data_IF_907025287194
#
_entry.id   IF_907025287194
#
_cell.length_a   1.000
_cell.length_b   1.000
_cell.length_c   1.000
_cell.angle_alpha   90.00
_cell.angle_beta   90.00
_cell.angle_gamma   90.00
#
_symmetry.space_group_name_H-M   'P 1'
#
loop_
_entity.id
_entity.type
_entity.pdbx_description
1 polymer ?
#
# COMPACT_ATOMS: atom_id res chain seq x y z
N UNK A 1 2.39 1.62 -23.80
CA UNK A 1 1.20 2.76 -23.52
C UNK A 1 0.42 2.70 -21.73
N UNK A 2 0.27 4.11 -21.47
CA UNK A 2 -0.13 4.34 -20.13
C UNK A 2 -1.14 3.36 -19.70
N UNK A 3 -1.69 2.24 -18.85
CA UNK A 3 -2.94 1.85 -18.33
C UNK A 3 -4.10 2.99 -18.69
N UNK A 4 -4.84 2.58 -19.07
CA UNK A 4 -6.40 3.65 -18.48
C UNK A 4 -6.03 3.50 -17.34
N UNK A 5 -6.92 4.33 -16.86
CA UNK A 5 -7.15 4.93 -15.44
C UNK A 5 -8.48 4.50 -15.19
N UNK A 6 -7.98 4.04 -14.32
CA UNK A 6 -9.68 2.98 -13.22
C UNK A 6 -10.42 4.06 -13.11
N UNK A 7 -11.80 4.32 -13.36
CA UNK A 7 -12.82 4.95 -12.60
C UNK A 7 -13.96 4.55 -12.02
N UNK A 8 -14.11 5.59 -11.17
CA UNK A 8 -15.55 4.71 -10.57
C UNK A 8 -16.49 6.04 -10.80
N UNK A 9 -17.72 6.19 -10.50
CA UNK A 9 -18.61 6.95 -11.00
C UNK A 9 -19.34 6.61 -9.42
N UNK A 10 -19.75 7.91 -8.27
CA UNK A 10 -20.70 8.20 -7.73
C UNK A 10 -21.72 8.90 -8.27
N UNK A 11 -23.12 8.58 -7.95
CA UNK A 11 -24.74 8.95 -8.06
C UNK A 11 -25.34 9.36 -6.90
N UNK A 12 -25.69 10.20 -6.83
CA UNK A 12 -27.19 10.76 -6.03
C UNK A 12 -28.20 11.80 -7.23
N UNK A 13 -28.97 12.35 -6.15
CA UNK A 13 -30.35 12.93 -7.08
C UNK A 13 -29.37 14.03 -8.18
N UNK A 14 -28.77 15.56 -6.73
CA UNK A 14 -28.58 16.56 -7.38
C UNK A 14 -27.34 16.77 -7.76
N UNK A 15 -26.08 15.62 -8.05
CA UNK A 15 -24.68 15.70 -7.66
C UNK A 15 -24.31 17.27 -6.61
N UNK A 16 -24.61 17.33 -5.32
CA UNK A 16 -24.55 18.44 -5.00
C UNK A 16 -24.14 18.38 -3.49
N UNK A 17 -24.68 17.37 -2.72
CA UNK A 17 -24.01 16.57 -1.46
C UNK A 17 -23.22 15.84 -1.27
N UNK A 18 -24.49 14.31 -1.61
CA UNK A 18 -23.66 12.84 -1.03
C UNK A 18 -22.54 12.44 -1.67
N UNK A 19 -22.88 12.65 -3.71
CA UNK A 19 -21.95 12.11 -4.00
C UNK A 19 -21.12 12.95 -4.48
N UNK A 20 -20.84 14.03 -4.10
CA UNK A 20 -19.64 15.22 -4.15
C UNK A 20 -18.45 14.89 -2.85
N UNK A 21 -19.40 14.34 -2.00
CA UNK A 21 -18.80 14.11 -0.93
C UNK A 21 -18.00 12.95 -1.03
N UNK A 22 -18.72 11.84 -1.55
CA UNK A 22 -17.79 10.50 -1.81
C UNK A 22 -16.86 10.63 -2.93
N UNK A 23 -16.77 11.09 -3.59
CA UNK A 23 -16.22 11.88 -4.67
C UNK A 23 -14.67 12.72 -4.32
N UNK A 24 -14.79 13.49 -3.58
CA UNK A 24 -13.39 14.08 -2.69
C UNK A 24 -12.68 13.72 -2.00
N UNK A 25 -13.58 12.92 -1.19
CA UNK A 25 -13.27 12.23 -0.14
C UNK A 25 -12.46 10.78 -0.72
N UNK A 26 -13.33 9.84 -1.36
CA UNK A 26 -12.45 8.94 -2.42
C UNK A 26 -11.28 9.45 -2.97
N UNK A 27 -11.23 10.44 -3.77
CA UNK A 27 -10.34 10.82 -4.29
C UNK A 27 -8.56 11.09 -3.11
N UNK A 28 -8.81 11.72 -2.33
CA UNK A 28 -8.16 12.10 -1.20
C UNK A 28 -7.45 10.90 -0.83
N UNK A 29 -8.61 9.81 -0.51
CA UNK A 29 -7.90 8.69 0.46
C UNK A 29 -6.90 7.61 -0.83
N UNK A 30 -7.29 7.25 -1.76
CA UNK A 30 -6.99 6.79 -3.44
C UNK A 30 -5.77 7.24 -3.03
N UNK A 31 -5.21 8.97 -3.23
CA UNK A 31 -3.86 9.23 -3.50
C UNK A 31 -2.97 9.20 -2.35
N UNK A 32 -3.69 9.08 -0.92
CA UNK A 32 -3.02 8.83 -0.02
C UNK A 32 -2.00 7.55 0.09
N UNK A 33 -3.54 6.54 -0.50
CA UNK A 33 -2.86 5.00 -0.48
C UNK A 33 -1.86 4.58 -1.83
N UNK A 34 -1.83 5.48 -2.77
CA UNK A 34 -1.05 5.38 -4.04
C UNK A 34 -2.00 4.56 -5.25
N UNK A 35 -3.38 4.54 -4.67
CA UNK A 35 -4.09 3.84 -5.73
C UNK A 35 -4.49 4.10 -6.99
N UNK A 36 -3.82 3.83 -8.41
CA UNK A 36 -4.55 4.14 -9.47
C UNK A 36 -5.95 3.71 -10.03
N UNK A 37 -6.57 4.58 -9.59
CA UNK A 37 -8.44 4.02 -9.15
C UNK A 37 -8.36 5.81 -9.06
N UNK A 38 -9.57 6.73 -9.80
CA UNK A 38 -10.14 7.90 -9.59
C UNK A 38 -11.56 7.79 -9.53
N UNK A 39 -12.25 8.35 -8.93
CA UNK A 39 -13.76 8.64 -8.44
C UNK A 39 -14.22 10.16 -9.23
N UNK A 40 -15.11 9.99 -10.29
CA UNK A 40 -16.08 11.17 -11.02
C UNK A 40 -17.29 10.65 -9.68
N UNK A 41 -18.31 11.86 -10.04
CA UNK A 41 -19.38 11.92 -9.52
C UNK A 41 -20.63 12.88 -10.33
N UNK A 42 -21.59 12.37 -10.38
CA UNK A 42 -23.00 12.89 -11.50
C UNK A 42 -24.47 12.91 -10.52
N UNK A 43 -25.15 13.62 -11.21
CA UNK A 43 -26.87 13.81 -10.61
C UNK A 43 -27.68 13.35 -11.78
N UNK A 44 -28.76 12.11 -11.04
CA UNK A 44 -29.69 11.52 -11.86
C UNK A 44 -30.86 12.25 -12.15
N UNK A 45 -31.10 13.82 -11.22
CA UNK A 45 -32.32 14.29 -11.49
C UNK A 45 -32.03 15.39 -13.08
N UNK A 46 -33.04 15.11 -13.45
CA UNK A 46 -33.27 15.81 -15.16
C UNK A 46 -32.96 17.67 -14.65
N UNK A 47 -33.31 18.02 -13.75
CA UNK A 47 -33.75 19.72 -13.81
C UNK A 47 -33.21 19.65 -12.13
N UNK A 48 -32.24 19.44 -11.66
CA UNK A 48 -31.20 19.73 -10.42
C UNK A 48 -31.46 21.09 -10.18
N UNK A 49 -31.68 22.14 -10.88
CA UNK A 49 -31.97 23.53 -10.68
C UNK A 49 -33.43 24.18 -9.55
N UNK A 50 -34.56 23.06 -9.96
CA UNK A 50 -35.54 22.70 -8.92
C UNK A 50 -35.23 22.55 -7.46
N UNK A 51 -33.82 21.63 -7.30
CA UNK A 51 -34.05 21.36 -6.06
C UNK A 51 -33.05 22.29 -5.10
N UNK A 52 -33.30 23.82 -5.62
CA UNK A 52 -32.48 24.77 -4.58
C UNK A 52 -31.34 24.82 -4.23
N UNK A 53 -30.42 23.77 -4.86
CA UNK A 53 -29.01 24.05 -4.53
C UNK A 53 -28.31 25.15 -4.52
N UNK A 54 -27.68 26.08 -4.47
CA UNK A 54 -26.72 26.99 -4.72
C UNK A 54 -25.22 26.97 -4.88
N UNK A 55 -24.38 27.15 -6.06
CA UNK A 55 -23.26 27.10 -5.84
C UNK A 55 -22.68 25.90 -5.96
N UNK A 56 -21.19 25.41 -5.59
CA UNK A 56 -20.88 24.44 -6.50
C UNK A 56 -20.83 22.79 -5.95
N UNK A 57 -20.98 22.67 -4.13
CA UNK A 57 -20.96 21.95 -2.96
C UNK A 57 -21.82 22.21 -1.88
N UNK A 58 -22.47 21.24 -0.94
CA UNK A 58 -23.22 21.57 0.29
C UNK A 58 -22.55 22.14 1.04
N UNK A 59 -22.39 23.46 1.20
CA UNK A 59 -21.99 23.79 2.47
C UNK A 59 -21.26 22.90 3.77
N UNK A 60 -22.74 21.58 4.14
CA UNK A 60 -22.05 20.59 4.86
C UNK A 60 -21.43 19.80 4.89
N UNK A 61 -21.56 19.35 3.62
CA UNK A 61 -20.30 18.69 2.91
C UNK A 61 -18.86 19.09 2.64
N UNK A 62 -18.82 20.75 2.29
CA UNK A 62 -17.63 21.21 2.30
C UNK A 62 -16.71 21.31 3.64
N UNK A 63 -18.12 21.41 4.60
CA UNK A 63 -17.11 21.52 6.19
C UNK A 63 -16.74 20.29 6.93
N UNK A 64 -17.57 19.16 6.24
CA UNK A 64 -17.31 17.90 6.39
C UNK A 64 -16.03 17.57 5.78
N UNK A 65 -15.73 17.75 4.94
CA UNK A 65 -14.29 17.34 4.10
C UNK A 65 -13.41 18.24 4.67
N UNK A 66 -13.78 19.31 5.15
CA UNK A 66 -12.16 20.62 5.35
C UNK A 66 -12.18 19.92 6.85
N UNK A 67 -12.97 19.75 7.83
CA UNK A 67 -12.74 18.99 9.26
C UNK A 67 -12.00 17.54 8.92
N UNK A 68 -11.88 16.91 8.02
CA UNK A 68 -10.80 16.38 7.04
C UNK A 68 -9.75 16.46 6.72
N UNK A 69 -9.20 17.39 6.59
CA UNK A 69 -8.21 17.68 5.98
C UNK A 69 -8.29 17.69 4.32
N UNK A 70 -9.48 17.22 3.88
CA UNK A 70 -9.39 17.11 2.46
C UNK A 70 -9.88 18.23 1.90
N UNK A 71 -8.73 18.48 0.73
CA UNK A 71 -9.24 19.55 -0.14
C UNK A 71 -9.74 19.49 -1.41
N UNK A 72 -11.06 20.35 -0.87
CA UNK A 72 -12.29 20.52 -1.75
C UNK A 72 -12.27 21.20 -3.36
N UNK A 73 -12.00 20.55 -4.43
CA UNK A 73 -12.11 21.80 -5.44
C UNK A 73 -13.65 22.42 -5.31
N UNK A 74 -13.66 23.99 -5.73
CA UNK A 74 -14.85 24.84 -5.75
C UNK A 74 -15.22 25.31 -6.90
N UNK A 75 -14.37 24.32 -7.94
CA UNK A 75 -14.29 24.99 -9.26
C UNK A 75 -15.75 24.49 -9.74
N UNK A 76 -16.08 23.24 -9.56
CA UNK A 76 -16.91 22.49 -10.82
C UNK A 76 -18.51 22.70 -10.30
N UNK A 77 -19.22 22.62 -11.19
CA UNK A 77 -20.79 23.13 -10.46
C UNK A 77 -21.25 21.71 -10.47
N UNK A 78 -22.44 21.18 -9.97
CA UNK A 78 -23.39 20.01 -10.08
C UNK A 78 -23.50 19.70 -11.30
N UNK A 79 -23.08 18.21 -11.93
CA UNK A 79 -23.31 18.17 -13.35
C UNK A 79 -24.05 16.67 -13.11
N UNK A 80 -25.06 16.69 -14.19
CA UNK A 80 -25.98 15.36 -14.54
C UNK A 80 -25.12 14.64 -15.17
N UNK A 81 -25.79 13.16 -15.15
CA UNK A 81 -25.43 12.24 -16.11
C UNK A 81 -25.43 12.24 -16.77
N UNK A 82 -24.94 11.82 -18.19
CA UNK A 82 -25.59 11.86 -19.83
C UNK A 82 -25.40 10.32 -20.37
N UNK A 83 -26.57 10.60 -21.02
CA UNK A 83 -26.44 9.08 -21.47
C UNK A 83 -25.37 8.20 -21.91
N UNK A 84 -25.03 6.98 -21.99
CA UNK A 84 -24.10 6.32 -22.09
C UNK A 84 -22.92 6.87 -21.40
N UNK A 85 -22.75 7.29 -20.60
CA UNK A 85 -21.80 8.00 -20.09
C UNK A 85 -20.90 6.93 -18.70
N UNK A 86 -22.03 6.45 -18.27
CA UNK A 86 -21.74 5.66 -17.09
C UNK A 86 -21.05 4.06 -17.90
N UNK A 87 -20.96 3.88 -18.95
CA UNK A 87 -20.23 2.93 -19.74
C UNK A 87 -18.72 3.14 -19.49
N UNK A 88 -18.21 4.04 -19.37
CA UNK A 88 -16.61 4.43 -19.41
C UNK A 88 -16.09 4.42 -17.67
N UNK A 89 -17.16 4.04 -16.91
CA UNK A 89 -16.22 3.31 -15.52
C UNK A 89 -16.71 1.97 -15.31
N UNK A 90 -15.56 1.36 -14.33
CA UNK A 90 -15.74 0.19 -13.65
C UNK A 90 -16.35 -0.26 -12.44
N UNK A 91 -16.47 0.87 -12.18
CA UNK A 91 -17.45 0.70 -10.84
C UNK A 91 -18.38 1.85 -10.72
N UNK A 92 -19.78 1.81 -10.37
CA UNK A 92 -20.69 2.36 -10.27
C UNK A 92 -21.79 2.33 -8.84
N UNK A 93 -21.59 3.43 -8.15
CA UNK A 93 -22.33 3.29 -6.63
C UNK A 93 -23.53 4.35 -6.70
N UNK A 94 -24.68 4.06 -6.71
CA UNK A 94 -25.34 4.82 -6.15
C UNK A 94 -26.16 4.88 -4.75
N UNK A 95 -26.02 6.50 -3.72
CA UNK A 95 -26.01 6.52 -2.44
C UNK A 95 -27.20 5.74 -1.80
N UNK A 96 -28.60 5.69 -2.46
CA UNK A 96 -29.51 5.55 -2.01
C UNK A 96 -30.42 4.56 -3.13
N UNK A 97 -31.24 3.03 -2.62
CA UNK A 97 -31.53 2.82 -3.37
C UNK A 97 -32.86 3.20 -4.45
N UNK A 98 -33.92 3.17 -3.16
CA UNK A 98 -34.82 3.54 -3.17
C UNK A 98 -35.63 4.88 -4.02
N UNK A 99 -34.41 5.76 -3.72
CA UNK A 99 -34.20 6.96 -4.28
C UNK A 99 -34.13 6.99 -5.31
N UNK A 100 -32.69 6.45 -6.07
CA UNK A 100 -32.08 6.47 -7.40
C UNK A 100 -32.80 5.36 -8.03
N UNK A 101 -33.27 3.97 -7.70
CA UNK A 101 -33.19 2.53 -8.54
C UNK A 101 -34.64 3.19 -9.22
N UNK A 102 -35.22 3.85 -9.46
CA UNK A 102 -36.69 4.34 -10.58
C UNK A 102 -36.25 5.15 -11.17
N UNK A 103 -35.36 6.23 -11.17
CA UNK A 103 -34.39 6.93 -11.53
C UNK A 103 -33.85 6.77 -13.34
N UNK A 104 -32.82 5.44 -12.10
CA UNK A 104 -31.79 5.12 -13.12
C UNK A 104 -32.46 4.04 -14.36
N UNK A 105 -33.48 3.19 -14.00
CA UNK A 105 -34.58 2.69 -14.58
C UNK A 105 -35.32 3.15 -15.87
N UNK A 106 -36.23 4.41 -15.02
CA UNK A 106 -36.64 5.67 -16.14
C UNK A 106 -35.25 6.29 -17.64
N UNK A 107 -34.58 6.61 -16.75
CA UNK A 107 -33.75 7.79 -17.86
C UNK A 107 -32.29 7.11 -17.87
N UNK A 108 -31.73 6.02 -17.52
CA UNK A 108 -30.68 5.28 -18.11
C UNK A 108 -31.25 4.37 -17.75
N UNK A 109 -31.86 3.25 -18.85
CA UNK A 109 -31.57 1.87 -18.60
C UNK A 109 -30.63 0.78 -19.65
N UNK A 110 -29.86 1.54 -20.06
CA UNK A 110 -28.15 1.03 -20.14
C UNK A 110 -27.18 1.33 -19.04
N UNK A 111 -27.48 1.46 -17.84
CA UNK A 111 -26.68 1.51 -16.77
C UNK A 111 -25.99 -0.21 -16.60
N UNK A 112 -24.70 0.20 -16.55
CA UNK A 112 -24.20 -0.96 -16.00
C UNK A 112 -24.65 -1.53 -14.69
N UNK A 113 -24.12 -2.47 -14.02
CA UNK A 113 -24.28 -2.86 -12.61
C UNK A 113 -24.23 -1.87 -11.45
N UNK A 114 -25.43 -1.28 -11.36
CA UNK A 114 -25.02 -0.37 -9.80
C UNK A 114 -25.00 -1.31 -8.87
N UNK A 115 -23.82 -0.62 -7.81
CA UNK A 115 -23.78 -1.02 -6.33
C UNK A 115 -24.92 0.14 -5.73
N UNK A 116 -25.72 -0.51 -4.64
CA UNK A 116 -26.22 0.68 -3.59
C UNK A 116 -25.63 0.66 -2.31
N UNK A 117 -25.21 1.79 -1.29
CA UNK A 117 -25.33 2.25 -0.65
C UNK A 117 -25.99 1.87 0.70
N UNK A 118 -27.76 2.47 0.22
CA UNK A 118 -28.29 2.57 1.41
C UNK A 118 -28.23 4.10 2.15
N UNK A 119 -27.29 4.60 1.85
CA UNK A 119 -27.68 6.26 2.58
C UNK A 119 -28.82 7.10 2.47
N UNK A 120 -29.60 7.53 3.12
CA UNK A 120 -30.94 8.37 2.85
C UNK A 120 -30.47 9.90 2.66
N UNK A 121 -31.78 10.70 2.30
CA UNK A 121 -31.48 11.86 2.32
C UNK A 121 -32.03 12.68 3.40
N UNK A 122 -31.93 14.15 3.08
CA UNK A 122 -31.79 14.95 3.74
C UNK A 122 -33.06 15.29 4.35
N UNK A 123 -33.39 14.50 5.80
CA UNK A 123 -35.22 14.82 5.99
C UNK A 123 -35.76 13.47 6.74
N UNK A 124 -35.05 12.07 6.56
CA UNK A 124 -34.97 10.83 7.36
C UNK A 124 -33.62 10.49 7.64
N UNK A 125 -32.37 11.17 7.68
CA UNK A 125 -31.04 11.01 8.53
C UNK A 125 -30.66 12.62 8.69
N UNK A 126 -29.70 12.96 9.46
CA UNK A 126 -29.12 14.10 10.16
C UNK A 126 -27.84 14.06 9.40
N UNK A 127 -27.49 15.12 8.35
CA UNK A 127 -26.36 15.37 7.61
C UNK A 127 -24.89 14.64 8.03
N UNK A 128 -24.40 15.21 9.31
CA UNK A 128 -23.61 14.47 9.83
C UNK A 128 -23.50 12.66 10.47
N UNK A 129 -24.83 12.43 10.54
CA UNK A 129 -24.89 10.77 10.06
C UNK A 129 -24.50 10.15 8.77
N UNK A 130 -25.40 10.74 7.59
CA UNK A 130 -25.23 10.38 6.46
C UNK A 130 -23.91 10.39 5.84
N UNK A 131 -22.45 11.42 6.07
CA UNK A 131 -21.69 11.64 5.80
C UNK A 131 -21.12 10.65 6.54
N UNK A 132 -21.26 10.14 7.85
CA UNK A 132 -19.92 9.29 9.17
C UNK A 132 -20.60 7.86 8.04
N UNK A 133 -21.44 7.64 7.21
CA UNK A 133 -21.64 6.18 6.76
C UNK A 133 -21.15 6.09 5.68
N UNK A 134 -21.06 7.05 4.82
CA UNK A 134 -20.42 7.55 3.46
C UNK A 134 -19.13 7.00 3.47
N UNK A 135 -18.37 8.08 4.66
CA UNK A 135 -17.31 7.59 4.83
C UNK A 135 -16.67 6.90 5.64
N UNK A 136 -17.60 5.37 6.33
CA UNK A 136 -17.07 4.61 6.66
C UNK A 136 -17.16 3.20 5.27
N UNK A 137 -18.18 3.66 4.83
CA UNK A 137 -18.22 3.15 3.11
C UNK A 137 -16.80 3.18 2.15
N UNK A 138 -16.25 4.08 2.05
CA UNK A 138 -15.11 4.55 1.71
C UNK A 138 -14.40 3.84 2.09
N UNK A 139 -13.77 3.95 3.28
CA UNK A 139 -12.79 3.45 3.86
C UNK A 139 -12.49 2.04 3.64
N UNK A 140 -13.60 1.37 3.75
CA UNK A 140 -14.07 -0.06 4.01
C UNK A 140 -13.41 -0.21 2.35
N UNK A 141 -14.17 0.22 1.54
CA UNK A 141 -13.87 -0.12 -0.22
C UNK A 141 -12.19 0.49 -0.28
N UNK A 142 -12.02 1.93 -0.12
CA UNK A 142 -10.28 1.56 -0.13
C UNK A 142 -9.53 0.59 0.49
N UNK A 143 -9.27 -0.12 1.46
CA UNK A 143 -9.15 -0.91 2.04
C UNK A 143 -8.99 -1.98 1.13
N UNK A 144 -10.42 -2.64 0.70
CA UNK A 144 -11.10 -3.91 -0.55
C UNK A 144 -9.93 -2.98 -2.10
N UNK A 145 -10.28 -2.15 -2.57
CA UNK A 145 -9.20 -2.15 -3.56
C UNK A 145 -7.71 -2.24 -3.38
N UNK A 146 -7.76 -1.94 -2.34
CA UNK A 146 -5.70 -1.94 -1.73
C UNK A 146 -5.58 -3.48 -1.88
N UNK A 147 -6.35 -4.28 -1.51
CA UNK A 147 -6.34 -5.69 -1.29
C UNK A 147 -6.06 -6.23 -2.65
N UNK A 148 -7.28 -5.39 -3.60
CA UNK A 148 -7.54 -6.25 -5.08
C UNK A 148 -6.17 -5.89 -5.70
N UNK A 149 -5.73 -4.57 -5.40
CA UNK A 149 -4.62 -4.20 -6.54
C UNK A 149 -3.10 -4.62 -5.75
N UNK A 150 -3.46 -5.00 -4.69
CA UNK A 150 -1.75 -5.33 -3.48
C UNK A 150 -1.23 -6.75 -4.44
N UNK A 151 -0.40 -6.87 -4.92
CA UNK A 151 0.03 -8.38 -6.00
C UNK A 151 0.75 -9.29 -4.38
N UNK A 152 1.28 -8.67 -3.87
CA UNK A 152 1.73 -9.45 -2.55
C UNK A 152 1.12 -9.26 -1.47
N UNK A 153 0.86 -10.07 -0.43
CA UNK A 153 0.51 -10.15 0.88
C UNK A 153 2.12 -10.39 2.02
N UNK A 154 2.31 -9.32 2.85
CA UNK A 154 3.10 -8.95 3.42
C UNK A 154 2.70 -9.95 5.23
N UNK A 155 3.36 -10.97 5.49
CA UNK A 155 2.74 -11.57 6.74
C UNK A 155 3.86 -12.09 7.46
N UNK A 156 3.83 -12.91 8.73
CA UNK A 156 4.69 -13.56 9.36
C UNK A 156 5.17 -14.29 8.54
N UNK A 157 6.68 -15.14 8.42
CA UNK A 157 6.78 -16.62 7.84
C UNK A 157 6.36 -17.85 8.77
N UNK A 158 6.20 -18.51 8.34
CA UNK A 158 5.47 -19.83 8.76
C UNK A 158 6.43 -20.82 8.07
N UNK A 159 6.76 -22.45 8.73
CA UNK A 159 7.18 -23.20 8.25
C UNK A 159 7.17 -23.75 6.59
N UNK A 160 5.99 -23.70 6.17
CA UNK A 160 6.04 -24.08 4.64
C UNK A 160 6.45 -23.01 4.13
N UNK A 161 6.72 -21.66 4.29
CA UNK A 161 7.40 -20.68 3.86
C UNK A 161 8.96 -20.69 3.27
N UNK A 162 9.41 -21.82 4.35
CA UNK A 162 11.02 -21.74 4.58
C UNK A 162 11.71 -22.03 3.34
N UNK A 163 11.04 -23.22 2.45
CA UNK A 163 11.75 -23.78 1.00
C UNK A 163 11.62 -22.28 0.09
N UNK A 164 10.73 -21.95 -0.23
CA UNK A 164 10.19 -20.24 -0.91
C UNK A 164 11.46 -19.27 -0.09
N UNK A 165 11.90 -18.98 0.89
CA UNK A 165 12.68 -18.00 1.63
C UNK A 165 14.26 -18.50 0.89
N UNK A 166 14.74 -19.53 1.32
CA UNK A 166 15.53 -20.37 0.93
C UNK A 166 15.59 -19.94 -0.56
N UNK A 167 15.15 -20.38 -1.54
CA UNK A 167 15.08 -20.13 -3.05
C UNK A 167 15.37 -18.62 -3.79
N UNK A 168 14.37 -17.71 -2.50
CA UNK A 168 14.53 -16.38 -3.18
C UNK A 168 16.54 -15.60 -2.11
N UNK A 169 16.23 -16.36 -1.42
CA UNK A 169 17.71 -15.80 -1.08
C UNK A 169 18.94 -16.39 -1.79
N UNK A 170 19.03 -17.72 -2.17
CA UNK A 170 20.18 -18.35 -2.84
C UNK A 170 20.02 -17.54 -4.13
N UNK A 171 18.97 -17.15 -4.67
CA UNK A 171 18.91 -16.14 -5.80
C UNK A 171 19.23 -15.31 -5.90
N UNK A 172 19.42 -14.68 -5.02
CA UNK A 172 19.47 -12.83 -5.12
C UNK A 172 20.86 -13.59 -4.53
N UNK A 173 21.74 -14.05 -3.52
CA UNK A 173 23.02 -14.25 -3.18
C UNK A 173 23.41 -14.48 -4.84
N UNK A 174 23.24 -15.48 -5.15
CA UNK A 174 24.48 -15.77 -6.51
C UNK A 174 23.84 -14.65 -7.76
N UNK A 175 23.00 -13.78 -7.93
CA UNK A 175 22.46 -12.82 -9.02
C UNK A 175 23.39 -11.55 -8.35
N UNK A 176 23.53 -11.33 -6.84
CA UNK A 176 23.90 -9.67 -6.55
C UNK A 176 25.17 -9.89 -6.12
N UNK A 177 25.53 -11.00 -5.71
CA UNK A 177 27.16 -11.37 -5.58
C UNK A 177 28.14 -11.75 -6.26
N UNK A 178 27.53 -12.53 -7.41
CA UNK A 178 28.12 -12.80 -8.84
C UNK A 178 29.26 -11.67 -9.31
N UNK A 179 30.66 -12.16 -8.97
CA UNK A 179 31.89 -11.22 -9.56
C UNK A 179 32.09 -10.21 -8.50
N UNK A 180 31.53 -10.18 -7.54
CA UNK A 180 32.14 -10.17 -5.97
C UNK A 180 32.73 -11.26 -4.95
N UNK A 181 32.33 -12.50 -5.29
CA UNK A 181 32.98 -13.76 -4.23
C UNK A 181 33.19 -14.34 -5.48
N UNK A 182 34.39 -15.63 -4.86
CA UNK A 182 34.37 -16.75 -5.94
C UNK A 182 33.38 -17.34 -5.84
N UNK A 183 33.07 -18.01 -7.08
CA UNK A 183 32.30 -19.14 -7.79
C UNK A 183 32.37 -20.01 -6.39
N UNK A 184 32.97 -20.44 -6.16
CA UNK A 184 33.07 -21.67 -5.14
C UNK A 184 32.23 -21.52 -3.74
N UNK A 185 32.73 -19.75 -3.47
CA UNK A 185 31.82 -19.50 -2.11
C UNK A 185 30.87 -19.92 -2.45
N UNK A 186 29.95 -18.90 -3.86
CA UNK A 186 28.40 -19.03 -3.91
C UNK A 186 28.05 -20.50 -4.17
N UNK A 187 28.88 -21.38 -5.03
CA UNK A 187 28.34 -22.65 -4.49
C UNK A 187 27.81 -23.53 -3.11
N UNK A 188 28.43 -22.77 -2.23
CA UNK A 188 28.20 -23.72 -0.70
C UNK A 188 26.85 -22.79 -0.29
N UNK A 189 25.79 -21.99 -1.17
CA UNK A 189 24.50 -21.53 -0.94
C UNK A 189 23.94 -22.60 -1.71
N UNK A 190 23.36 -23.64 -0.92
CA UNK A 190 22.20 -24.64 -1.62
C UNK A 190 21.10 -24.28 -0.77
N UNK A 191 19.78 -24.51 -1.96
CA UNK A 191 18.49 -23.91 -0.97
C UNK A 191 18.26 -25.28 -0.06
N UNK A 192 18.70 -26.54 0.05
CA UNK A 192 18.06 -27.05 0.68
C UNK A 192 18.83 -27.33 2.40
N UNK A 193 20.23 -26.33 2.32
CA UNK A 193 21.18 -25.60 3.42
C UNK A 193 20.39 -24.98 4.15
N UNK A 194 20.00 -23.51 3.18
CA UNK A 194 19.56 -22.80 3.23
C UNK A 194 17.96 -22.86 3.97
N UNK A 195 16.97 -23.65 3.24
CA UNK A 195 15.85 -24.29 3.90
C UNK A 195 16.10 -24.70 5.25
N UNK A 196 16.60 -25.78 5.89
CA UNK A 196 17.27 -25.76 6.70
C UNK A 196 17.56 -25.01 8.11
N UNK A 197 18.45 -23.81 7.76
CA UNK A 197 18.56 -23.16 8.79
C UNK A 197 17.73 -22.18 8.91
N UNK A 198 16.52 -21.63 7.59
CA UNK A 198 15.34 -21.07 8.24
C UNK A 198 14.66 -21.88 8.77
N UNK A 199 14.01 -23.15 8.98
CA UNK A 199 13.24 -23.98 9.51
C UNK A 199 13.89 -24.21 10.96
N UNK A 200 15.05 -24.26 10.93
CA UNK A 200 15.83 -23.88 12.78
C UNK A 200 15.41 -23.16 13.21
N UNK A 201 15.62 -21.57 12.45
CA UNK A 201 15.53 -20.27 13.10
C UNK A 201 14.22 -20.53 13.47
N UNK A 202 13.09 -20.59 12.48
CA UNK A 202 11.77 -20.61 13.19
C UNK A 202 11.27 -21.61 14.50
N UNK A 203 11.99 -22.95 14.54
CA UNK A 203 11.64 -23.53 15.67
C UNK A 203 12.50 -23.10 16.56
N UNK A 204 13.81 -22.44 16.83
CA UNK A 204 14.34 -22.21 17.81
C UNK A 204 13.52 -21.66 18.90
N UNK A 205 12.87 -20.51 18.53
CA UNK A 205 12.41 -19.92 19.83
C UNK A 205 12.75 -18.86 19.43
N UNK A 206 13.48 -18.00 18.50
CA UNK A 206 14.33 -16.58 18.14
C UNK A 206 13.16 -16.17 17.98
N UNK A 207 13.75 -14.77 19.11
CA UNK A 207 12.89 -13.68 18.65
C UNK A 207 12.67 -12.98 17.52
N UNK A 208 13.64 -13.13 16.74
CA UNK A 208 13.60 -12.21 15.47
C UNK A 208 12.60 -12.18 14.49
N UNK A 209 12.18 -11.11 14.32
CA UNK A 209 11.00 -10.47 13.16
C UNK A 209 11.73 -10.99 11.73
N UNK A 210 10.49 -12.09 11.41
CA UNK A 210 10.77 -13.18 9.52
C UNK A 210 9.56 -12.24 8.78
N UNK A 211 9.36 -11.84 8.30
CA UNK A 211 8.15 -11.99 7.42
C UNK A 211 8.44 -12.17 6.09
N UNK A 212 7.27 -12.75 5.23
CA UNK A 212 7.59 -12.55 3.49
C UNK A 212 5.96 -11.76 2.94
N UNK A 213 6.85 -11.56 1.30
CA UNK A 213 6.11 -10.95 0.55
C UNK A 213 5.36 -12.38 -0.26
N UNK A 214 3.74 -12.75 0.05
CA UNK A 214 3.50 -13.92 -0.72
C UNK A 214 2.83 -13.62 -1.74
N UNK A 215 3.10 -14.38 -3.41
CA UNK A 215 2.29 -13.83 -4.31
C UNK A 215 0.73 -14.06 -3.84
N UNK A 216 -1.04 -13.96 -4.53
CA UNK A 216 -2.10 -14.69 -4.89
C UNK A 216 -1.98 -15.88 -4.65
N UNK A 217 -1.00 -16.73 -5.35
CA UNK A 217 -0.81 -18.07 -5.39
C UNK A 217 -0.11 -18.72 -4.14
N UNK A 218 0.13 -18.09 -2.80
CA UNK A 218 0.80 -18.23 -1.76
C UNK A 218 2.49 -18.42 -2.26
N UNK A 219 3.48 -18.21 -3.17
CA UNK A 219 4.34 -18.55 -3.60
C UNK A 219 4.87 -16.96 -3.07
N UNK A 220 6.31 -17.31 -2.01
CA UNK A 220 7.45 -16.61 -1.75
C UNK A 220 7.80 -15.66 -2.47
N UNK A 221 8.40 -14.34 -2.39
CA UNK A 221 8.59 -13.55 -3.95
C UNK A 221 9.61 -12.64 -3.03
N UNK A 222 9.89 -12.79 -1.79
CA UNK A 222 10.39 -12.13 -0.90
C UNK A 222 10.48 -11.82 0.67
N UNK A 223 11.21 -11.49 1.21
CA UNK A 223 11.61 -11.80 2.78
C UNK A 223 12.56 -10.47 3.29
N UNK A 224 11.72 -10.47 4.32
CA UNK A 224 13.33 -9.14 5.20
C UNK A 224 13.17 -9.77 6.44
N UNK A 225 14.20 -9.93 7.52
CA UNK A 225 14.60 -10.78 8.71
C UNK A 225 15.23 -9.35 9.60
N UNK A 226 14.39 -9.36 10.65
CA UNK A 226 14.99 -8.24 11.46
C UNK A 226 14.90 -8.28 12.94
N UNK A 227 16.11 -7.62 13.70
CA UNK A 227 16.19 -7.87 14.96
C UNK A 227 16.17 -7.11 15.98
N UNK A 228 15.72 -6.97 17.18
CA UNK A 228 15.63 -6.22 18.09
C UNK A 228 16.25 -6.76 19.16
N UNK A 229 17.30 -5.93 19.51
CA UNK A 229 19.13 -6.38 20.48
C UNK A 229 19.36 -4.84 20.75
N UNK A 230 19.40 -4.40 21.86
CA UNK A 230 20.38 -3.08 22.35
C UNK A 230 21.44 -3.16 22.07
N UNK A 231 22.33 -2.06 21.68
CA UNK A 231 23.75 -2.11 21.42
C UNK A 231 24.42 -2.91 20.00
N UNK A 232 23.27 -3.23 19.45
CA UNK A 232 23.76 -4.20 17.96
C UNK A 232 24.53 -3.54 17.06
N UNK A 233 24.72 -2.31 17.29
CA UNK A 233 25.99 -1.13 16.95
C UNK A 233 25.46 -0.13 17.65
N UNK A 234 26.97 0.71 18.39
CA UNK A 234 26.94 2.19 19.04
C UNK A 234 25.92 2.98 18.40
N UNK A 235 25.00 3.23 19.86
CA UNK A 235 23.78 4.01 19.47
C UNK A 235 21.97 3.88 18.92
N UNK A 236 22.55 2.24 18.29
CA UNK A 236 21.65 1.33 17.58
C UNK A 236 20.82 -0.07 18.18
N UNK A 237 19.46 0.28 18.67
CA UNK A 237 18.65 -0.76 19.47
C UNK A 237 18.06 -1.83 18.40
N UNK A 238 17.88 -1.87 17.28
CA UNK A 238 17.82 -2.75 15.78
C UNK A 238 18.29 -3.00 15.31
N UNK A 239 18.28 -3.84 13.89
CA UNK A 239 18.81 -4.17 12.76
C UNK A 239 17.94 -5.05 11.79
N UNK A 240 17.83 -4.51 10.63
CA UNK A 240 17.41 -5.12 9.17
C UNK A 240 18.76 -6.27 8.84
N UNK A 241 18.44 -7.53 9.26
CA UNK A 241 19.63 -8.46 9.02
C UNK A 241 19.70 -9.02 7.55
N UNK A 242 18.52 -8.97 6.55
CA UNK A 242 18.47 -9.19 5.42
C UNK A 242 17.17 -9.17 4.93
N UNK A 243 17.25 -8.68 3.37
CA UNK A 243 16.06 -8.03 2.80
C UNK A 243 16.37 -8.53 1.46
N UNK A 244 15.76 -9.31 0.63
CA UNK A 244 15.72 -9.96 -0.64
C UNK A 244 14.29 -9.85 -1.30
N UNK A 245 14.30 -9.71 -2.71
CA UNK A 245 13.13 -9.59 -3.01
C UNK A 245 13.29 -10.49 -4.76
N UNK A 246 12.62 -11.33 -5.06
CA UNK A 246 13.15 -12.04 -5.96
C UNK A 246 12.78 -11.12 -7.08
N UNK A 247 14.59 -10.99 -8.27
CA UNK A 247 14.79 -10.40 -9.72
C UNK A 247 13.28 -9.66 -10.39
N UNK A 248 12.77 -10.82 -10.66
CA UNK A 248 11.00 -10.71 -11.41
C UNK A 248 9.69 -10.11 -10.33
N UNK A 249 10.45 -9.61 -9.42
CA UNK A 249 9.30 -9.05 -8.71
C UNK A 249 9.88 -7.72 -7.85
N UNK A 250 10.56 -7.49 -8.46
CA UNK A 250 11.28 -6.01 -7.94
C UNK A 250 11.06 -4.67 -9.20
N UNK A 251 10.94 -3.83 -8.31
CA UNK A 251 10.34 -2.24 -8.78
C UNK A 251 8.68 -2.32 -8.41
N UNK A 252 8.16 -3.30 -7.93
CA UNK A 252 7.15 -3.26 -7.85
C UNK A 252 6.32 -3.02 -5.58
N UNK A 253 7.63 -2.18 -5.31
CA UNK A 253 7.27 -1.42 -3.91
C UNK A 253 7.22 -2.60 -3.21
N UNK A 254 7.31 -4.21 -3.17
CA UNK A 254 7.57 -5.09 -2.70
C UNK A 254 8.87 -5.26 -1.00
N UNK A 255 9.79 -4.55 -1.86
CA UNK A 255 10.80 -4.49 -0.87
C UNK A 255 10.67 -3.26 0.30
N UNK A 256 9.88 -1.80 -0.15
CA UNK A 256 9.43 -1.05 0.64
C UNK A 256 8.59 -1.49 1.75
N UNK A 257 7.43 -2.35 1.33
CA UNK A 257 6.44 -3.10 2.10
C UNK A 257 6.99 -4.25 2.98
N UNK A 258 7.92 -4.90 2.44
CA UNK A 258 8.45 -5.68 3.90
C UNK A 258 9.25 -5.09 5.05
N UNK A 259 9.90 -3.75 4.48
CA UNK A 259 10.76 -3.20 5.08
C UNK A 259 9.91 -2.58 6.23
N UNK A 260 8.86 -2.10 5.59
CA UNK A 260 7.57 -1.14 6.48
C UNK A 260 6.96 -1.46 7.42
N UNK A 261 6.78 -3.53 7.05
CA UNK A 261 6.29 -4.65 8.29
C UNK A 261 7.03 -5.19 9.07
N UNK A 262 8.35 -4.61 8.81
CA UNK A 262 9.76 -4.87 9.44
C UNK A 262 9.63 -4.04 11.35
N UNK A 263 10.09 -2.35 10.55
CA UNK A 263 10.13 -1.22 11.01
C UNK A 263 8.80 -1.24 12.32
N UNK A 264 7.67 -1.69 11.81
CA UNK A 264 6.28 -1.48 12.73
C UNK A 264 6.28 -2.86 13.72
N UNK A 265 6.66 -3.93 13.50
CA UNK A 265 7.23 -4.63 14.83
C UNK A 265 8.11 -4.16 15.53
N UNK A 266 9.32 -3.87 14.68
CA UNK A 266 10.42 -3.10 15.88
C UNK A 266 9.88 -2.05 16.80
N UNK A 267 8.83 -1.18 16.17
CA UNK A 267 8.30 -0.55 17.33
C UNK A 267 7.89 -0.66 17.92
N UNK A 268 6.91 -1.86 17.88
CA UNK A 268 6.30 -2.22 18.80
C UNK A 268 6.35 -3.34 19.76
N UNK A 269 8.13 -3.37 19.68
CA UNK A 269 9.31 -4.04 20.70
C UNK A 269 10.13 -2.60 21.26
N UNK A 270 9.57 -1.52 21.06
CA UNK A 270 9.76 -0.19 21.55
C UNK A 270 11.52 0.18 20.69
N UNK A 271 11.88 -0.42 19.98
CA UNK A 271 13.00 -0.32 19.18
C UNK A 271 13.15 1.32 18.53
N UNK A 272 13.95 1.99 19.02
CA UNK A 272 13.65 3.58 18.40
C UNK A 272 14.79 4.05 17.44
N UNK A 273 15.79 3.06 17.15
CA UNK A 273 16.97 2.75 15.88
C UNK A 273 16.87 2.09 15.31
N UNK A 274 17.40 1.97 14.10
CA UNK A 274 17.32 0.62 13.14
C UNK A 274 18.69 1.03 12.25
N UNK A 275 19.52 -0.19 11.71
CA UNK A 275 20.89 -0.53 10.85
C UNK A 275 21.06 -1.39 9.94
N UNK A 276 21.36 -1.71 9.48
CA UNK A 276 21.42 -2.42 8.61
C UNK A 276 22.79 -2.61 7.80
N UNK A 277 23.46 -3.30 7.78
CA UNK A 277 24.72 -3.92 6.86
C UNK A 277 24.40 -4.33 4.86
N UNK A 278 25.40 -3.89 3.97
CA UNK A 278 25.31 -4.08 2.92
C UNK A 278 26.50 -4.15 2.32
N UNK A 279 27.22 -4.97 1.07
CA UNK A 279 28.38 -5.13 0.52
C UNK A 279 28.70 -3.39 -0.49
N UNK A 280 29.80 -2.56 -0.01
CA UNK A 280 30.77 -1.68 -0.29
C UNK A 280 30.13 -1.25 -2.08
N UNK A 281 29.98 -2.61 -2.81
CA UNK A 281 29.90 -2.38 -4.25
C UNK A 281 28.39 -2.74 -4.55
N UNK A 282 27.18 -2.92 -3.69
CA UNK A 282 25.83 -3.31 -3.54
C UNK A 282 25.16 -2.21 -4.05
N UNK A 283 24.44 -2.42 -5.51
CA UNK A 283 23.51 -1.08 -5.90
C UNK A 283 22.37 -0.61 -4.94
N UNK A 284 22.02 -1.68 -4.12
CA UNK A 284 21.49 -1.50 -3.63
C UNK A 284 21.47 -0.42 -1.87
N UNK A 285 22.80 0.14 -2.29
CA UNK A 285 22.80 1.37 -1.56
C UNK A 285 22.74 2.65 -1.61
N UNK A 286 22.11 3.29 -3.11
CA UNK A 286 21.32 3.92 -3.43
C UNK A 286 20.14 4.27 -2.73
N UNK A 287 19.48 2.99 -2.78
CA UNK A 287 18.38 2.56 -2.11
C UNK A 287 18.47 3.24 -0.90
N UNK A 288 18.94 2.54 -0.35
CA UNK A 288 19.26 2.77 1.44
C UNK A 288 19.44 4.03 1.49
N UNK A 289 19.87 5.38 1.03
CA UNK A 289 20.55 6.59 0.51
C UNK A 289 18.99 7.67 0.34
N UNK A 290 17.98 7.15 -0.54
CA UNK A 290 16.96 7.70 -0.59
C UNK A 290 15.95 6.91 0.64
N UNK A 291 16.10 6.14 1.41
CA UNK A 291 15.41 6.07 2.33
C UNK A 291 16.15 6.54 3.59
N UNK A 292 16.91 7.74 3.19
CA UNK A 292 17.23 8.58 4.76
C UNK A 292 18.49 7.80 5.40
N UNK A 293 18.84 7.37 4.54
CA UNK A 293 19.80 6.25 6.12
C UNK A 293 21.34 6.65 5.28
N UNK A 294 22.31 7.23 6.73
CA UNK A 294 22.80 7.56 6.79
C UNK A 294 24.27 6.49 7.18
N UNK A 295 25.44 6.80 6.55
CA UNK A 295 26.61 6.03 5.86
C UNK A 295 26.68 6.15 7.81
N UNK A 296 27.24 5.05 8.53
CA UNK A 296 27.73 4.78 9.75
C UNK A 296 29.74 4.32 9.82
N UNK A 297 29.49 3.55 8.80
CA UNK A 297 30.70 3.19 8.83
C UNK A 297 31.03 1.53 7.77
N UNK A 298 32.05 1.14 8.35
CA UNK A 298 32.99 0.30 7.15
C UNK A 298 33.44 -1.14 8.11
N UNK A 299 33.52 -2.24 7.86
CA UNK A 299 33.91 -3.57 8.20
C UNK A 299 34.67 -4.24 7.18
N UNK A 300 36.01 -5.25 7.39
CA UNK A 300 36.54 -5.69 6.61
C UNK A 300 36.55 -6.96 6.36
N UNK A 301 36.47 -8.31 6.10
CA UNK A 301 36.34 -9.48 6.02
C UNK A 301 37.36 -10.00 5.13
N UNK A 302 38.71 -10.80 5.29
CA UNK A 302 39.10 -11.62 4.32
C UNK A 302 38.56 -13.11 4.52
N UNK A 303 38.50 -13.41 3.02
CA UNK A 303 37.73 -14.94 2.40
C UNK A 303 38.74 -15.36 2.22
N UNK A 304 39.39 -16.58 2.16
CA UNK A 304 40.74 -16.80 1.01
C UNK A 304 41.77 -15.52 0.82
N UNK A 305 41.74 -15.81 -0.57
CA UNK A 305 42.62 -14.49 -1.31
C UNK A 305 41.67 -12.76 -1.82
N UNK A 306 40.70 -12.80 -1.18
CA UNK A 306 39.68 -11.69 -1.08
C UNK A 306 39.18 -11.27 0.14
N UNK A 307 39.39 -9.83 -0.15
CA UNK A 307 38.94 -8.75 0.43
C UNK A 307 37.14 -8.54 0.34
N UNK A 308 36.25 -8.62 1.21
CA UNK A 308 34.98 -8.13 1.11
C UNK A 308 34.81 -6.72 2.10
N UNK A 309 34.57 -5.66 1.83
CA UNK A 309 34.17 -4.64 2.52
C UNK A 309 32.38 -4.24 2.49
N UNK A 310 31.67 -4.45 3.91
CA UNK A 310 30.12 -4.12 3.98
C UNK A 310 30.64 -2.75 4.59
N UNK A 311 29.00 -1.94 4.38
CA UNK A 311 29.29 -0.34 4.95
C UNK A 311 27.88 -0.66 5.76
N UNK A 312 27.96 0.33 6.81
CA UNK A 312 26.49 0.19 7.37
C UNK A 312 25.50 1.51 7.20
N UNK A 313 24.70 0.98 7.12
CA UNK A 313 23.48 2.45 6.58
C UNK A 313 22.56 2.44 8.04
N UNK A 314 22.51 3.70 8.67
CA UNK A 314 21.71 4.10 9.89
C UNK A 314 20.40 4.99 9.94
N UNK A 315 19.37 4.73 10.59
CA UNK A 315 18.37 5.47 10.94
C UNK A 315 18.43 5.57 12.78
N UNK A 316 19.32 7.09 13.42
CA UNK A 316 18.86 7.14 14.83
C UNK A 316 17.70 7.52 15.24
N UNK A 317 16.73 7.83 14.58
CA UNK A 317 15.36 7.94 14.33
C UNK A 317 14.52 6.55 13.74
N UNK A 318 13.89 5.67 13.87
CA UNK A 318 13.41 4.47 12.89
C UNK A 318 12.50 5.30 12.16
N UNK A 319 11.71 6.48 12.47
CA UNK A 319 10.61 6.90 11.97
C UNK A 319 11.48 7.55 10.64
N UNK A 320 12.65 7.82 10.31
CA UNK A 320 13.37 8.94 9.63
C UNK A 320 13.36 7.88 8.07
N UNK A 321 13.30 6.20 8.21
CA UNK A 321 13.18 5.45 7.49
C UNK A 321 11.34 5.36 6.32
N UNK A 322 12.33 6.12 5.62
CA UNK A 322 10.68 5.95 4.43
C UNK A 322 10.21 5.20 4.11
N UNK A 323 10.17 4.25 4.82
CA UNK A 323 9.56 2.60 4.02
C UNK A 323 7.69 2.91 4.15
#
# INVERSE_FOLDING_TARGET
MPMPERKILFLCTGNYYRSRFAEELFNHLAAEKGLDWRAESRGLYQDFRLLGNFGHMSSLAVTALEKRQVKVSRKRFPQKLKPGEAKGYQIVIALDQDEHQPLIERHYPEMPNVTYWDIKDLGDEPAESALGRIETKIRAFITELSARTATHQIRNAALDDCPGIARVQVDSYRSAYAGQFPAAYLEHFTYAEEEQDWRQLLTSGSEDILLVAASPENQVVGYVLARARPDIYPGYDSEILALHVRKASQGQGIGKALLRGAVERLKVRRCKSTMLWTLKNNQARQWYERLNGELLGEKHYDVDDWEIVEVAYGWENIDDLRS
#
